data_IF_558619961674
#
_entry.id   IF_558619961674
#
_cell.length_a   1.000
_cell.length_b   1.000
_cell.length_c   1.000
_cell.angle_alpha   90.00
_cell.angle_beta   90.00
_cell.angle_gamma   90.00
#
_symmetry.space_group_name_H-M   'P 1'
#
loop_
_entity.id
_entity.type
_entity.pdbx_description
1 polymer ?
#
# COMPACT_ATOMS: atom_id res chain seq x y z
N UNK A 1 -9.64 7.13 -13.15
CA UNK A 1 -9.86 7.70 -12.03
C UNK A 1 -9.65 9.17 -12.81
N UNK A 2 -10.63 9.80 -11.92
CA UNK A 2 -11.13 11.32 -12.08
C UNK A 2 -9.87 12.27 -11.93
N UNK A 3 -10.10 13.30 -13.04
CA UNK A 3 -8.80 13.97 -13.11
C UNK A 3 -8.48 14.68 -11.45
N UNK A 4 -7.40 14.57 -10.82
CA UNK A 4 -6.84 14.64 -9.83
C UNK A 4 -6.59 16.02 -10.26
N UNK A 5 -7.46 17.48 -10.02
CA UNK A 5 -7.25 18.46 -9.77
C UNK A 5 -7.57 19.56 -11.13
N UNK A 6 -8.94 19.74 -10.72
CA UNK A 6 -9.27 22.05 -10.84
C UNK A 6 -8.55 22.25 -9.70
N UNK A 7 -7.69 23.49 -10.72
CA UNK A 7 -7.16 24.34 -9.47
C UNK A 7 -7.70 25.11 -9.08
N UNK A 8 -7.87 25.39 -7.48
CA UNK A 8 -8.79 26.31 -7.09
C UNK A 8 -8.03 27.53 -6.64
N UNK A 9 -8.39 29.06 -7.22
CA UNK A 9 -7.81 30.06 -6.92
C UNK A 9 -7.81 30.47 -5.20
N UNK A 10 -6.58 30.75 -4.59
CA UNK A 10 -6.36 30.77 -3.18
C UNK A 10 -5.29 32.08 -3.31
N UNK A 11 -5.40 32.82 -2.02
CA UNK A 11 -4.20 33.61 -1.58
C UNK A 11 -2.99 33.19 -2.32
N UNK A 12 -2.28 33.86 -2.62
CA UNK A 12 -0.51 33.74 -3.07
C UNK A 12 -0.21 32.96 -1.41
N UNK A 13 -0.29 33.45 -0.54
CA UNK A 13 0.59 32.66 0.84
C UNK A 13 0.24 31.22 0.72
N UNK A 14 -1.25 31.24 0.32
CA UNK A 14 -1.53 29.73 0.66
C UNK A 14 -1.30 28.80 -0.31
N UNK A 15 -0.64 29.25 -1.34
CA UNK A 15 -0.23 28.08 -2.74
C UNK A 15 0.53 27.05 -2.39
N UNK A 16 -0.14 26.00 -2.69
CA UNK A 16 1.00 24.48 -3.04
C UNK A 16 0.89 24.13 -3.93
N UNK A 17 1.72 24.03 -4.66
CA UNK A 17 2.19 22.92 -6.01
C UNK A 17 1.87 21.41 -5.44
N UNK A 18 1.48 20.21 -6.03
CA UNK A 18 1.43 18.74 -5.91
C UNK A 18 2.40 18.86 -6.36
N UNK A 19 3.76 18.04 -5.80
CA UNK A 19 5.38 17.80 -6.57
C UNK A 19 5.61 16.56 -7.15
N UNK A 20 4.09 15.14 -6.62
CA UNK A 20 4.27 14.09 -6.40
C UNK A 20 3.44 13.54 -5.84
N UNK A 21 3.21 11.97 -5.63
CA UNK A 21 2.83 11.41 -4.84
C UNK A 21 2.74 9.94 -4.66
N UNK A 22 2.39 9.17 -4.02
CA UNK A 22 2.29 7.57 -3.71
C UNK A 22 1.10 7.05 -4.26
N UNK A 23 1.11 6.14 -5.18
CA UNK A 23 -0.01 5.16 -4.73
C UNK A 23 -0.21 4.05 -4.54
N UNK A 24 -1.07 3.71 -3.18
CA UNK A 24 -0.49 2.55 -2.16
C UNK A 24 -1.53 1.85 -2.34
N UNK A 25 -1.31 0.37 -2.50
CA UNK A 25 -2.19 -0.87 -3.28
C UNK A 25 -2.16 -1.76 -1.85
N UNK A 26 -3.20 -1.71 -0.78
CA UNK A 26 -3.41 -2.34 0.47
C UNK A 26 -4.33 -3.74 0.81
N UNK A 27 -5.18 -3.78 -0.70
CA UNK A 27 -6.05 -4.48 -0.79
C UNK A 27 -5.87 -5.55 -2.04
N UNK A 28 -4.99 -6.76 -1.50
CA UNK A 28 -4.47 -8.04 -2.88
C UNK A 28 -6.06 -7.93 -3.90
N UNK A 29 -7.03 -7.86 -3.61
CA UNK A 29 -8.01 -7.75 -4.74
C UNK A 29 -7.66 -6.76 -5.81
N UNK A 30 -7.12 -5.37 -5.34
CA UNK A 30 -6.92 -4.31 -6.15
C UNK A 30 -5.76 -4.07 -6.80
N UNK A 31 -4.60 -5.12 -6.40
CA UNK A 31 -3.10 -5.06 -7.03
C UNK A 31 -3.20 -4.42 -8.33
N UNK A 32 -2.07 -4.17 -8.57
CA UNK A 32 -2.13 -3.68 -10.21
C UNK A 32 -1.39 -4.55 -10.64
N UNK A 33 -1.64 -4.74 -12.20
CA UNK A 33 -0.73 -5.87 -13.19
C UNK A 33 0.98 -4.50 -13.25
N UNK A 34 1.69 -5.42 -13.24
CA UNK A 34 3.25 -4.46 -13.83
C UNK A 34 3.27 -3.60 -14.44
N UNK A 35 2.52 -4.03 -15.53
CA UNK A 35 2.24 -3.34 -16.53
C UNK A 35 1.57 -1.74 -16.20
N UNK A 36 0.62 -1.72 -15.26
CA UNK A 36 0.22 -0.74 -15.12
C UNK A 36 1.01 0.14 -13.92
N UNK A 37 1.12 -0.59 -13.67
CA UNK A 37 2.44 0.02 -12.56
C UNK A 37 3.46 0.84 -13.27
N UNK A 38 3.78 0.29 -14.23
CA UNK A 38 5.13 0.61 -15.44
C UNK A 38 4.64 2.05 -15.89
N UNK A 39 2.81 2.05 -16.14
CA UNK A 39 2.40 2.84 -17.33
C UNK A 39 1.86 4.57 -16.37
N UNK A 40 2.27 3.94 -14.98
CA UNK A 40 1.70 5.29 -13.57
C UNK A 40 2.61 6.68 -14.03
N UNK A 41 2.12 7.81 -14.00
CA UNK A 41 2.70 9.28 -14.27
C UNK A 41 4.23 8.90 -13.47
N UNK A 42 5.35 9.70 -13.88
CA UNK A 42 6.60 9.63 -13.46
C UNK A 42 6.63 9.95 -12.10
N UNK A 43 5.54 10.89 -11.56
CA UNK A 43 5.72 11.77 -10.24
C UNK A 43 4.90 11.01 -9.37
N UNK A 44 4.12 9.53 -9.60
CA UNK A 44 3.93 8.89 -8.91
C UNK A 44 4.55 7.89 -8.54
N UNK A 45 4.74 7.44 -7.11
CA UNK A 45 5.44 6.23 -6.60
C UNK A 45 4.51 5.19 -6.18
N UNK A 46 5.03 4.07 -6.39
CA UNK A 46 4.18 2.55 -5.74
C UNK A 46 4.65 2.34 -4.25
N UNK A 47 3.28 1.95 -3.23
CA UNK A 47 3.81 1.33 -2.10
C UNK A 47 2.60 0.15 -2.55
N UNK A 48 3.01 -1.33 -1.91
CA UNK A 48 2.19 -2.20 -1.91
C UNK A 48 2.08 -2.91 -0.48
N UNK A 49 0.74 -3.50 -0.01
CA UNK A 49 1.33 -4.23 1.38
C UNK A 49 -0.36 -4.69 1.51
N UNK A 50 -0.51 -5.88 2.16
CA UNK A 50 -1.61 -5.95 3.38
C UNK A 50 -2.24 -5.23 4.67
N UNK A 51 -3.56 -4.83 4.11
CA UNK A 51 -3.70 -3.67 5.62
C UNK A 51 -4.36 -4.83 6.23
N UNK A 52 -4.45 -3.84 7.60
CA UNK A 52 -4.70 -5.40 8.86
C UNK A 52 -6.05 -5.52 9.39
N UNK A 53 -6.79 -4.85 8.34
CA UNK A 53 -8.05 -5.14 8.47
C UNK A 53 -8.20 -6.37 7.31
N UNK A 54 -7.48 -6.90 6.79
CA UNK A 54 -7.43 -8.65 5.90
C UNK A 54 -6.99 -9.63 6.63
N UNK A 55 -6.92 -9.32 7.65
CA UNK A 55 -6.01 -10.19 8.66
C UNK A 55 -7.57 -11.77 9.36
N UNK A 56 -8.40 -10.97 8.68
CA UNK A 56 -9.66 -12.22 8.93
C UNK A 56 -9.42 -13.00 7.89
N UNK A 57 -8.52 -12.61 6.95
CA UNK A 57 -8.48 -13.64 5.65
C UNK A 57 -8.09 -15.02 6.43
N UNK A 58 -8.76 -16.26 5.46
CA UNK A 58 -8.44 -17.80 5.76
C UNK A 58 -7.12 -18.04 5.18
N UNK A 59 -6.08 -19.18 5.63
CA UNK A 59 -4.68 -19.45 5.34
C UNK A 59 -4.81 -19.38 3.79
N UNK A 60 -5.99 -19.72 3.13
CA UNK A 60 -5.52 -19.83 1.78
C UNK A 60 -5.38 -18.29 1.47
N UNK A 61 -6.16 -17.39 1.38
CA UNK A 61 -6.27 -16.19 0.87
C UNK A 61 -4.94 -15.55 1.63
N UNK A 62 -4.54 -15.40 2.82
CA UNK A 62 -3.06 -14.88 2.82
C UNK A 62 -2.24 -15.56 2.07
N UNK A 63 -2.12 -16.97 2.00
CA UNK A 63 -0.99 -17.61 0.91
C UNK A 63 -0.93 -16.54 -0.43
N UNK A 64 -2.08 -16.73 -1.21
CA UNK A 64 -2.52 -16.14 -2.47
C UNK A 64 -2.16 -14.61 -2.42
N UNK A 65 -2.45 -13.84 -1.06
CA UNK A 65 -2.00 -12.48 -0.95
C UNK A 65 -0.28 -12.16 -1.04
N UNK A 66 0.19 -13.02 -0.21
CA UNK A 66 1.59 -13.13 -0.39
C UNK A 66 1.95 -13.25 -1.66
N UNK A 67 2.04 -14.11 -2.03
CA UNK A 67 2.51 -14.19 -3.19
C UNK A 67 2.33 -13.87 -4.33
N UNK A 68 1.35 -13.15 -4.26
CA UNK A 68 0.73 -11.56 -5.26
C UNK A 68 1.95 -10.61 -5.01
N UNK A 69 2.09 -10.05 -3.83
CA UNK A 69 2.39 -8.98 -2.74
C UNK A 69 4.22 -9.80 -3.41
N UNK A 70 4.52 -10.89 -3.30
CA UNK A 70 6.84 -11.12 -3.71
C UNK A 70 6.29 -11.11 -5.13
N UNK A 71 5.22 -10.84 -6.11
CA UNK A 71 5.50 -10.70 -7.38
C UNK A 71 5.48 -9.24 -8.07
N UNK A 72 4.69 -8.62 -6.99
CA UNK A 72 5.04 -7.16 -7.32
C UNK A 72 5.84 -6.58 -6.60
N UNK A 73 6.62 -6.93 -5.20
CA UNK A 73 7.80 -6.66 -4.74
C UNK A 73 8.93 -6.79 -5.62
N UNK A 74 9.56 -7.77 -6.56
CA UNK A 74 10.19 -7.88 -7.35
C UNK A 74 9.87 -6.64 -8.53
N UNK A 75 9.16 -6.29 -8.76
CA UNK A 75 8.89 -4.86 -9.82
C UNK A 75 9.81 -3.60 -9.00
N UNK A 76 10.85 -2.71 -9.80
CA UNK A 76 11.76 -1.88 -9.39
C UNK A 76 10.91 -0.79 -9.54
N UNK A 77 9.23 -0.28 -9.62
CA UNK A 77 8.43 1.01 -9.70
C UNK A 77 8.10 0.70 -8.29
N UNK A 78 8.19 0.14 -7.40
CA UNK A 78 7.69 -0.66 -5.99
C UNK A 78 8.79 0.04 -5.15
N UNK A 79 8.43 1.16 -4.06
CA UNK A 79 9.51 1.90 -3.51
C UNK A 79 9.15 1.92 -1.75
N UNK A 80 7.95 1.55 -1.70
CA UNK A 80 7.46 1.15 -0.54
C UNK A 80 6.43 0.07 -0.42
N UNK A 81 6.75 -0.50 1.45
CA UNK A 81 6.44 -1.74 1.35
C UNK A 81 5.24 -0.85 2.41
N UNK A 82 3.78 -1.59 2.20
CA UNK A 82 2.66 -1.27 2.97
C UNK A 82 1.88 -0.63 2.42
N UNK A 83 0.65 -0.19 2.74
CA UNK A 83 0.37 -0.30 3.86
C UNK A 83 0.20 -1.63 4.87
N UNK A 84 0.96 -1.77 6.02
CA UNK A 84 0.64 -2.85 6.77
C UNK A 84 0.79 -2.29 8.40
N UNK A 85 0.37 -3.40 9.00
CA UNK A 85 0.58 -2.26 10.74
C UNK A 85 -0.42 -3.26 11.56
N UNK A 86 -1.37 -2.21 12.62
CA UNK A 86 -2.66 -2.67 13.41
C UNK A 86 -3.44 -2.05 13.13
N UNK A 87 -4.94 -2.21 13.09
CA UNK A 87 -5.72 -1.28 12.67
C UNK A 87 -6.98 -1.32 14.24
N UNK A 88 -6.83 -0.76 15.27
CA UNK A 88 -7.66 -1.06 16.63
C UNK A 88 -9.08 -0.35 16.12
N UNK A 89 -9.50 0.15 15.53
CA UNK A 89 -11.02 0.17 14.82
C UNK A 89 -11.67 -0.89 14.40
N UNK A 90 -10.88 -2.27 13.90
CA UNK A 90 -11.09 -3.38 13.98
C UNK A 90 -11.84 -4.06 15.17
N UNK A 91 -12.74 -5.11 15.28
CA UNK A 91 -13.33 -5.65 16.40
C UNK A 91 -11.54 -6.47 17.07
N UNK A 92 -11.86 -6.51 18.27
CA UNK A 92 -10.54 -7.05 19.42
C UNK A 92 -10.15 -8.23 19.13
N UNK A 93 -11.32 -8.95 18.32
CA UNK A 93 -11.16 -10.38 17.84
C UNK A 93 -10.24 -10.88 16.96
N UNK A 94 -9.55 -9.47 15.81
CA UNK A 94 -9.21 -9.65 15.22
C UNK A 94 -7.60 -9.09 15.28
N UNK A 95 -7.21 -8.68 16.38
CA UNK A 95 -6.17 -7.61 16.91
C UNK A 95 -4.45 -8.60 16.77
N UNK A 96 -5.04 -9.90 17.05
CA UNK A 96 -4.24 -11.59 17.24
C UNK A 96 -3.70 -11.39 15.70
N UNK A 97 -4.32 -11.75 14.90
CA UNK A 97 -4.61 -11.89 13.70
C UNK A 97 -3.68 -11.26 12.86
N UNK A 98 -3.79 -9.51 13.16
CA UNK A 98 -3.06 -8.35 12.89
C UNK A 98 -1.83 -8.38 12.93
N UNK A 99 -1.39 -8.97 14.44
CA UNK A 99 0.29 -9.03 14.58
C UNK A 99 0.63 -10.30 13.73
N UNK A 100 0.00 -11.46 13.60
CA UNK A 100 0.51 -12.50 13.41
C UNK A 100 0.43 -11.83 11.58
N UNK A 101 0.10 -11.47 10.90
CA UNK A 101 -0.24 -11.33 9.01
C UNK A 101 1.20 -10.21 9.35
N UNK A 102 1.17 -9.40 10.05
CA UNK A 102 2.49 -8.48 10.08
C UNK A 102 3.63 -9.01 10.43
N UNK A 103 3.89 -9.89 11.29
CA UNK A 103 5.16 -10.61 11.56
C UNK A 103 5.15 -11.95 9.97
N UNK A 104 4.29 -11.75 9.39
CA UNK A 104 4.12 -12.69 7.78
C UNK A 104 4.41 -11.82 6.94
N UNK A 105 4.76 -10.62 7.42
CA UNK A 105 4.86 -9.76 5.68
C UNK A 105 6.38 -9.30 6.13
N UNK A 106 6.55 -8.28 7.08
CA UNK A 106 7.87 -7.98 7.80
C UNK A 106 8.96 -8.56 7.06
N UNK A 107 9.32 -10.02 7.28
CA UNK A 107 10.40 -10.95 6.16
C UNK A 107 10.50 -10.15 5.01
N UNK A 108 9.74 -9.85 4.12
CA UNK A 108 10.03 -9.46 2.79
C UNK A 108 10.36 -7.89 2.74
N UNK A 109 10.44 -7.27 3.71
CA UNK A 109 11.03 -5.81 3.65
C UNK A 109 12.48 -5.97 3.64
N UNK A 110 12.78 -4.96 2.39
CA UNK A 110 14.07 -5.10 1.65
C UNK A 110 14.64 -3.37 2.28
N UNK A 111 15.98 -3.31 2.30
CA UNK A 111 16.56 -1.85 2.43
C UNK A 111 16.43 -0.89 1.38
N UNK A 112 15.65 -1.19 0.22
CA UNK A 112 15.51 -0.07 -0.43
C UNK A 112 14.06 0.08 -0.50
N UNK A 113 13.32 -0.18 -0.09
CA UNK A 113 11.68 -0.34 0.50
C UNK A 113 11.20 0.97 1.64
N UNK A 114 10.50 1.80 1.72
CA UNK A 114 10.12 2.61 2.73
C UNK A 114 8.99 1.80 3.34
N UNK A 115 8.77 1.62 4.70
CA UNK A 115 7.85 1.23 5.43
C UNK A 115 6.96 2.19 5.53
N UNK A 116 5.60 1.25 5.10
CA UNK A 116 4.33 2.69 5.76
C UNK A 116 3.19 1.98 6.30
N UNK A 117 3.45 2.34 7.58
CA UNK A 117 2.68 1.70 8.99
C UNK A 117 1.39 2.37 8.88
N UNK A 118 0.32 1.28 9.16
CA UNK A 118 -0.90 1.88 9.85
C UNK A 118 -1.05 1.73 11.22
N UNK A 119 -1.67 2.59 12.13
CA UNK A 119 -1.88 2.68 13.16
C UNK A 119 -2.84 2.87 13.73
#
# INVERSE_FOLDING_TARGET
>A
MKDMMDAVSVEESRRTSLVGGISIYCDPETYQTDQHLHDLPQYISVGVGIHPRHACYSVVQVNQAVERFQNLLANPCMVAFGEVGLDHSEPMKYWAYQVEMLEKMLPFLEDRHVLVIHC
#
